data_IF_021405071011
#
_entry.id   IF_021405071011
#
_cell.length_a   1.000
_cell.length_b   1.000
_cell.length_c   1.000
_cell.angle_alpha   90.00
_cell.angle_beta   90.00
_cell.angle_gamma   90.00
#
_symmetry.space_group_name_H-M   'P 1'
#
loop_
_entity.id
_entity.type
_entity.pdbx_description
1 polymer ?
#
# COMPACT_ATOMS: atom_id res chain seq x y z
N UNK A 1 -14.34 -12.57 -8.91
CA UNK A 1 -13.09 -11.75 -8.03
C UNK A 1 -12.39 -12.18 -6.32
N UNK A 2 -11.56 -12.11 -5.68
CA UNK A 2 -11.02 -12.08 -4.90
C UNK A 2 -12.43 -11.71 -3.13
N UNK A 3 -12.56 -10.69 -3.64
CA UNK A 3 -13.95 -10.23 -2.81
C UNK A 3 -15.19 -10.85 -2.50
N UNK A 4 -15.70 -11.40 -4.59
CA UNK A 4 -16.79 -11.75 -4.51
C UNK A 4 -16.72 -13.74 -4.31
N UNK A 5 -15.48 -13.85 -4.01
CA UNK A 5 -15.19 -15.53 -2.86
C UNK A 5 -15.53 -14.85 -1.86
N UNK A 6 -15.03 -14.44 -0.76
CA UNK A 6 -15.04 -14.16 0.03
C UNK A 6 -16.76 -13.77 0.69
N UNK A 7 -17.47 -12.92 -0.15
CA UNK A 7 -18.94 -12.51 0.32
C UNK A 7 -19.33 -14.17 -0.53
N UNK A 8 -19.00 -14.54 -1.42
CA UNK A 8 -19.79 -16.31 -1.61
C UNK A 8 -19.76 -16.81 0.09
N UNK A 9 -19.03 -17.06 0.67
CA UNK A 9 -17.96 -17.67 1.63
C UNK A 9 -19.18 -16.92 3.19
N UNK A 10 -18.89 -15.69 2.65
CA UNK A 10 -19.70 -14.96 4.33
C UNK A 10 -20.43 -13.43 3.69
N UNK A 11 -21.64 -14.10 3.53
CA UNK A 11 -22.30 -13.24 2.87
C UNK A 11 -22.57 -11.56 3.61
N UNK A 12 -22.28 -11.73 4.55
CA UNK A 12 -22.20 -10.00 5.50
C UNK A 12 -20.65 -9.70 5.01
N UNK A 13 -20.05 -10.21 4.58
CA UNK A 13 -18.52 -9.64 4.29
C UNK A 13 -18.91 -8.16 3.41
N UNK A 14 -18.10 -7.64 4.07
CA UNK A 14 -17.95 -5.84 4.00
C UNK A 14 -16.68 -5.32 2.95
N UNK A 15 -16.67 -4.60 2.10
CA UNK A 15 -15.20 -4.39 1.83
C UNK A 15 -14.79 -2.69 2.18
N UNK A 16 -14.14 -2.75 3.16
CA UNK A 16 -14.02 -1.49 4.28
C UNK A 16 -13.11 -1.13 3.64
N UNK A 17 -12.00 -1.52 3.32
CA UNK A 17 -10.57 -0.70 3.09
C UNK A 17 -9.78 -1.21 2.00
N UNK A 18 -9.21 -0.69 0.90
CA UNK A 18 -8.51 -0.41 -0.27
C UNK A 18 -7.16 -0.14 0.33
N UNK A 19 -6.22 -0.85 0.96
CA UNK A 19 -4.97 -0.46 1.27
C UNK A 19 -3.71 -0.45 0.47
N UNK A 20 -3.54 0.41 -0.35
CA UNK A 20 -1.85 0.54 -0.68
C UNK A 20 -0.61 2.07 -0.44
N UNK A 21 0.35 1.53 -0.56
CA UNK A 21 1.95 1.83 -0.35
C UNK A 21 1.73 2.85 -1.42
N UNK A 22 2.23 4.06 -1.56
CA UNK A 22 1.72 4.82 -2.67
C UNK A 22 3.39 5.11 -3.26
N UNK A 23 3.59 4.81 -4.72
CA UNK A 23 4.80 5.31 -5.21
C UNK A 23 3.98 6.21 -6.77
N UNK A 24 4.36 5.47 -7.56
CA UNK A 24 3.26 6.23 -8.85
C UNK A 24 2.20 6.48 -8.47
N UNK A 25 1.52 6.25 -7.33
CA UNK A 25 -0.04 5.64 -7.48
C UNK A 25 -0.88 4.75 -8.64
N UNK A 26 -0.14 3.82 -9.09
CA UNK A 26 -0.88 2.78 -10.12
C UNK A 26 -1.59 1.71 -9.39
N UNK A 27 -0.98 1.24 -7.94
CA UNK A 27 -1.41 0.34 -7.28
C UNK A 27 -2.88 1.26 -7.17
N UNK A 28 -2.37 2.36 -6.07
CA UNK A 28 -3.80 2.73 -5.67
C UNK A 28 -5.06 3.21 -6.25
N UNK A 29 -5.01 3.04 -7.80
CA UNK A 29 -5.95 3.61 -8.39
C UNK A 29 -6.76 2.83 -8.66
N UNK A 30 -6.56 1.32 -8.62
CA UNK A 30 -7.55 0.13 -8.14
C UNK A 30 -8.80 0.71 -7.26
N UNK A 31 -8.67 0.96 -6.22
CA UNK A 31 -9.36 1.68 -5.26
C UNK A 31 -10.48 2.21 -5.69
N UNK A 32 -9.76 3.43 -6.67
CA UNK A 32 -11.10 4.47 -7.33
C UNK A 32 -12.61 3.44 -7.47
N UNK A 33 -12.28 1.55 -8.73
CA UNK A 33 -13.03 1.14 -8.71
C UNK A 33 -13.95 0.69 -7.76
N UNK A 34 -13.27 -0.38 -7.03
CA UNK A 34 -13.49 -1.09 -5.37
C UNK A 34 -14.77 0.36 -4.70
N UNK A 35 -14.57 1.75 -4.58
CA UNK A 35 -15.18 2.47 -4.02
C UNK A 35 -16.24 2.60 -4.83
N UNK A 36 -16.31 2.84 -6.21
CA UNK A 36 -17.78 3.05 -7.00
C UNK A 36 -18.56 1.66 -6.64
N UNK A 37 -17.96 0.70 -6.40
CA UNK A 37 -19.21 -0.89 -6.74
C UNK A 37 -19.04 -1.23 -4.79
N UNK A 38 -17.99 -0.68 -4.14
CA UNK A 38 -18.61 -1.27 -2.85
C UNK A 38 -18.86 -0.37 -1.62
N UNK A 39 -18.25 1.01 -1.68
CA UNK A 39 -18.45 1.83 -0.92
C UNK A 39 -16.71 1.90 0.40
N UNK A 40 -15.92 0.83 -0.61
CA UNK A 40 -14.75 1.13 0.35
C UNK A 40 -13.79 2.58 0.48
N UNK A 41 -12.98 2.05 1.57
CA UNK A 41 -12.55 3.13 1.80
C UNK A 41 -10.95 2.84 1.35
N UNK A 42 -10.63 4.12 0.57
CA UNK A 42 -9.06 4.17 -0.65
C UNK A 42 -8.37 4.57 1.00
N UNK A 43 -7.22 3.94 0.94
CA UNK A 43 -6.14 3.93 1.96
C UNK A 43 -4.67 4.44 1.60
N UNK A 44 -4.62 5.73 1.77
CA UNK A 44 -2.87 5.73 1.30
C UNK A 44 -1.80 5.79 2.32
N UNK A 45 -1.05 5.20 2.02
CA UNK A 45 0.27 4.42 2.72
C UNK A 45 1.14 5.54 2.55
N UNK A 46 2.25 5.60 3.04
CA UNK A 46 3.52 6.47 2.75
C UNK A 46 4.77 5.57 4.30
N UNK A 47 5.83 6.13 4.01
CA UNK A 47 6.92 5.81 4.54
C UNK A 47 6.54 6.83 5.92
N UNK A 48 7.00 7.01 7.02
CA UNK A 48 6.59 8.05 8.11
C UNK A 48 8.07 9.11 8.01
N UNK A 49 9.33 8.52 7.35
CA UNK A 49 10.51 8.83 7.54
C UNK A 49 10.58 10.14 5.80
N UNK A 50 9.18 9.58 5.09
CA UNK A 50 8.81 10.78 4.10
C UNK A 50 7.40 11.04 3.84
N UNK A 51 6.74 11.58 4.98
CA UNK A 51 5.53 11.84 5.63
C UNK A 51 5.21 12.62 4.37
N UNK A 52 5.24 12.84 3.00
CA UNK A 52 4.82 14.21 2.13
C UNK A 52 3.07 14.54 2.29
N UNK A 53 2.02 12.98 2.56
CA UNK A 53 0.75 13.68 2.38
C UNK A 53 0.72 13.92 3.49
N UNK A 54 0.42 13.21 4.96
CA UNK A 54 0.69 13.04 6.26
C UNK A 54 0.99 14.88 6.81
N UNK A 55 2.53 15.51 6.86
CA UNK A 55 3.18 16.38 7.54
C UNK A 55 3.64 17.30 6.12
N UNK A 56 3.46 17.63 5.07
CA UNK A 56 4.26 18.21 3.95
C UNK A 56 5.70 18.19 4.03
N UNK A 57 6.13 16.77 4.62
CA UNK A 57 7.62 16.39 4.66
C UNK A 57 7.97 15.80 3.26
N UNK A 58 9.27 15.63 3.53
CA UNK A 58 9.98 14.75 2.82
C UNK A 58 11.72 14.46 3.46
N UNK A 59 11.91 13.21 2.83
CA UNK A 59 13.14 12.40 3.54
C UNK A 59 13.71 11.40 2.66
N UNK A 60 14.36 10.64 3.60
CA UNK A 60 15.11 9.26 3.25
C UNK A 60 14.78 8.30 3.30
N UNK A 61 13.93 6.87 3.14
CA UNK A 61 13.24 6.16 3.87
C UNK A 61 13.85 4.67 2.90
N UNK A 62 13.74 3.28 3.56
CA UNK A 62 14.10 2.24 3.10
C UNK A 62 12.77 1.76 2.90
N UNK A 63 11.66 1.68 2.47
CA UNK A 63 10.30 0.99 1.97
C UNK A 63 10.23 1.05 0.66
N UNK A 64 11.48 0.34 0.10
CA UNK A 64 11.39 0.72 -1.60
C UNK A 64 10.43 0.61 -2.06
N UNK A 65 10.42 1.34 -3.57
CA UNK A 65 9.04 1.05 -4.18
C UNK A 65 8.17 2.03 -4.20
N UNK A 66 7.98 2.89 -2.98
CA UNK A 66 6.90 3.11 -2.26
C UNK A 66 7.44 5.16 -2.23
N UNK A 67 6.78 6.05 -2.16
CA UNK A 67 6.85 7.63 -1.81
C UNK A 67 8.02 8.07 -2.46
N UNK A 68 6.90 9.08 -3.04
CA UNK A 68 7.42 10.50 -4.11
C UNK A 68 7.37 11.84 -2.78
N UNK A 69 8.65 12.45 -2.94
CA UNK A 69 8.69 13.85 -2.28
C UNK A 69 8.12 14.43 -3.05
N UNK A 70 7.05 14.31 -3.91
CA UNK A 70 5.60 14.77 -4.43
C UNK A 70 4.52 14.39 -4.92
N UNK A 71 3.68 14.26 -5.23
CA UNK A 71 2.18 14.12 -5.71
C UNK A 71 2.06 13.55 -6.94
N UNK A 72 2.22 12.43 -7.41
CA UNK A 72 2.15 11.84 -8.78
C UNK A 72 0.71 12.39 -9.35
N UNK A 73 0.77 13.14 -10.46
CA UNK A 73 -0.05 13.41 -11.75
C UNK A 73 -1.39 12.42 -11.66
N UNK A 74 -1.07 11.17 -11.30
CA UNK A 74 -2.52 9.89 -11.70
C UNK A 74 -3.11 9.82 -10.25
N UNK A 75 -2.52 10.54 -9.42
CA UNK A 75 -3.24 10.00 -7.88
C UNK A 75 -4.12 11.03 -7.69
N UNK A 76 -5.59 10.39 -7.29
CA UNK A 76 -7.16 10.85 -7.60
C UNK A 76 -7.18 11.12 -6.35
N UNK A 77 -6.20 11.98 -5.48
CA UNK A 77 -6.23 12.59 -3.97
C UNK A 77 -7.59 13.24 -3.66
N UNK A 78 -8.41 13.51 -4.67
CA UNK A 78 -9.61 13.54 -4.09
C UNK A 78 -11.07 13.08 -3.93
N UNK A 79 -10.55 11.69 -4.30
CA UNK A 79 -10.92 10.36 -3.68
C UNK A 79 -10.47 9.68 -2.98
N UNK A 80 -9.01 9.92 -2.15
CA UNK A 80 -8.27 8.86 -1.05
C UNK A 80 -9.23 9.20 0.16
N UNK A 81 -9.29 8.57 0.86
CA UNK A 81 -9.93 8.91 2.02
C UNK A 81 -9.23 8.84 3.13
N UNK A 82 -8.27 8.30 3.19
CA UNK A 82 -7.24 8.08 4.54
C UNK A 82 -5.86 7.99 4.31
N UNK A 83 -4.91 8.43 4.74
CA UNK A 83 -3.47 8.72 5.00
C UNK A 83 -2.95 7.47 5.80
N UNK A 84 -2.17 7.07 6.26
CA UNK A 84 -1.43 5.66 6.53
C UNK A 84 -0.03 6.06 6.60
N UNK A 85 0.90 6.43 7.80
CA UNK A 85 1.93 6.64 8.13
C UNK A 85 2.61 5.08 9.11
N UNK A 86 3.89 4.50 8.20
CA UNK A 86 4.42 3.52 8.81
C UNK A 86 6.09 3.50 8.64
N UNK A 87 6.49 3.17 9.36
CA UNK A 87 7.90 3.30 9.70
C UNK A 87 8.67 2.33 8.92
N UNK A 88 9.85 2.75 8.68
CA UNK A 88 11.08 1.83 8.17
C UNK A 88 11.11 0.46 8.82
N UNK A 89 11.47 0.79 10.10
CA UNK A 89 11.91 0.14 11.56
C UNK A 89 10.91 -0.56 11.32
N UNK A 90 9.55 -0.57 11.48
CA UNK A 90 8.33 -1.47 11.59
C UNK A 90 8.32 -2.57 10.30
N UNK A 91 9.24 -1.95 8.97
CA UNK A 91 8.54 -3.05 7.80
C UNK A 91 10.31 -3.91 7.29
N UNK A 92 11.20 -3.25 8.01
CA UNK A 92 12.49 -4.03 7.98
C UNK A 92 12.22 -5.04 9.19
N UNK A 93 11.87 -4.81 10.50
CA UNK A 93 11.93 -6.04 11.68
C UNK A 93 10.81 -6.74 11.47
N UNK A 94 10.00 -6.57 10.33
CA UNK A 94 8.64 -7.70 9.79
C UNK A 94 9.31 -8.54 8.88
N UNK A 95 10.39 -7.84 8.08
CA UNK A 95 11.36 -8.48 7.11
C UNK A 95 12.27 -9.41 6.95
N UNK A 96 12.80 -8.81 8.85
CA UNK A 96 13.39 -9.93 9.06
C UNK A 96 12.60 -11.26 9.90
N UNK A 97 11.59 -10.72 10.56
CA UNK A 97 10.82 -11.58 11.38
C UNK A 97 9.99 -12.88 10.70
N UNK A 98 9.79 -12.23 9.66
CA UNK A 98 8.83 -13.44 8.29
C UNK A 98 9.97 -14.11 7.54
N UNK A 99 11.21 -13.43 6.96
CA UNK A 99 12.12 -14.06 5.98
C UNK A 99 12.92 -14.77 6.63
N UNK A 100 13.53 -14.68 8.24
CA UNK A 100 14.17 -15.26 9.04
C UNK A 100 13.92 -16.78 9.85
N UNK A 101 15.03 -17.52 9.83
CA UNK A 101 14.33 -18.89 10.50
C UNK A 101 13.70 -18.70 12.27
N UNK A 102 14.57 -17.93 12.94
CA UNK A 102 13.64 -18.17 14.43
C UNK A 102 12.64 -17.32 14.23
N UNK A 103 12.51 -16.56 13.39
CA UNK A 103 11.28 -15.26 13.40
C UNK A 103 10.37 -16.45 12.81
N UNK A 104 10.17 -17.42 11.81
CA UNK A 104 9.28 -18.30 11.17
C UNK A 104 8.82 -19.38 12.36
N UNK A 105 9.59 -19.57 13.09
CA UNK A 105 9.81 -20.72 14.14
C UNK A 105 8.88 -20.25 14.68
N UNK A 106 9.04 -18.79 16.02
CA UNK A 106 8.08 -18.37 16.34
C UNK A 106 6.69 -18.40 15.86
N UNK A 107 7.03 -17.82 14.96
CA UNK A 107 5.16 -17.63 14.34
C UNK A 107 4.10 -18.83 14.20
N UNK A 108 5.32 -19.85 13.78
CA UNK A 108 4.41 -20.93 13.67
C UNK A 108 4.37 -21.97 15.20
N UNK A 109 5.50 -21.38 15.76
CA UNK A 109 5.55 -22.86 17.09
C UNK A 109 4.88 -21.60 18.83
N UNK A 110 4.78 -20.42 18.60
CA UNK A 110 3.87 -19.35 19.85
C UNK A 110 2.87 -18.95 19.19
N UNK A 111 2.98 -18.26 18.59
CA UNK A 111 1.86 -18.03 17.72
C UNK A 111 0.41 -18.81 17.06
N UNK A 112 1.14 -20.03 16.21
CA UNK A 112 0.33 -20.68 16.42
C UNK A 112 -0.56 -20.53 14.96
N UNK A 113 0.21 -19.81 14.44
CA UNK A 113 -0.07 -19.57 12.61
C UNK A 113 0.28 -21.18 12.09
N UNK A 114 -0.38 -21.29 10.62
CA UNK A 114 -0.78 -22.54 10.30
C UNK A 114 0.31 -22.36 9.23
N UNK A 115 1.51 -23.60 9.48
CA UNK A 115 2.68 -23.32 8.20
C UNK A 115 2.40 -22.90 7.28
N UNK A 116 1.11 -23.17 6.38
CA UNK A 116 0.89 -22.89 5.04
C UNK A 116 1.05 -21.43 4.55
N UNK A 117 0.53 -20.39 5.93
CA UNK A 117 0.40 -19.03 6.00
C UNK A 117 1.67 -19.01 6.25
N UNK A 118 2.71 -19.61 7.29
CA UNK A 118 4.42 -18.68 7.08
C UNK A 118 5.12 -19.23 5.90
N UNK A 119 4.67 -20.37 4.74
CA UNK A 119 5.45 -20.26 3.33
C UNK A 119 4.99 -19.05 2.93
N UNK A 120 3.77 -18.53 2.62
CA UNK A 120 3.07 -17.29 2.41
C UNK A 120 3.97 -16.04 2.23
N UNK A 121 4.67 -16.33 3.20
CA UNK A 121 5.40 -14.67 3.60
C UNK A 121 6.64 -14.73 2.64
N UNK A 122 7.19 -15.48 2.06
CA UNK A 122 7.93 -15.61 1.16
C UNK A 122 7.24 -14.98 -0.50
N UNK A 123 6.12 -14.63 0.01
CA UNK A 123 5.43 -13.55 -1.77
C UNK A 123 4.89 -12.11 -1.09
N UNK A 124 5.81 -11.92 0.23
CA UNK A 124 5.38 -10.35 0.84
C UNK A 124 6.76 -9.96 0.87
N UNK A 125 6.89 -8.97 0.12
CA UNK A 125 8.06 -7.78 0.24
C UNK A 125 7.97 -6.43 0.72
N UNK A 126 8.55 -5.84 0.95
CA UNK A 126 8.55 -4.52 2.15
C UNK A 126 7.89 -3.99 1.87
N UNK A 127 7.59 -3.40 1.13
CA UNK A 127 5.77 -2.56 0.64
C UNK A 127 5.05 -2.93 1.22
N UNK A 128 4.51 -4.32 1.05
CA UNK A 128 3.67 -5.28 1.72
C UNK A 128 3.24 -5.63 3.02
N UNK A 129 4.35 -5.58 3.54
CA UNK A 129 4.56 -5.64 4.98
C UNK A 129 4.34 -4.29 5.46
N UNK A 130 4.76 -3.08 4.86
CA UNK A 130 3.66 -1.66 5.72
C UNK A 130 2.41 -1.67 5.13
N UNK A 131 2.03 -2.37 4.09
CA UNK A 131 0.89 -2.42 3.79
C UNK A 131 -0.19 -2.79 4.74
N UNK A 132 0.35 -4.08 5.58
CA UNK A 132 -0.18 -4.67 6.70
C UNK A 132 -0.11 -4.65 7.85
N UNK A 133 0.86 -3.88 8.42
CA UNK A 133 0.85 -2.80 9.45
C UNK A 133 -0.33 -1.71 9.11
N UNK A 134 -0.54 -1.04 8.23
CA UNK A 134 -1.57 -0.32 8.16
C UNK A 134 -2.64 -1.15 7.58
N UNK A 135 -3.16 -1.95 7.38
CA UNK A 135 -4.47 -2.50 7.33
C UNK A 135 -4.59 -2.83 8.98
N UNK A 136 -3.73 -3.22 9.56
CA UNK A 136 -3.62 -3.29 11.09
C UNK A 136 -4.78 -1.86 11.86
N UNK A 137 -3.56 -0.83 11.21
CA UNK A 137 -4.00 0.63 11.91
C UNK A 137 -5.26 0.78 11.39
N UNK A 138 -5.39 1.22 9.97
CA UNK A 138 -7.27 1.36 9.55
C UNK A 138 -8.04 0.50 10.28
N UNK A 139 -8.01 -1.04 10.56
CA UNK A 139 -8.65 -1.89 11.25
C UNK A 139 -9.39 -1.51 12.86
N UNK A 140 -7.99 -0.90 13.45
CA UNK A 140 -8.13 -0.34 14.80
C UNK A 140 -8.79 1.01 14.89
N UNK A 141 -8.21 1.53 13.67
CA UNK A 141 -8.92 2.97 13.71
C UNK A 141 -10.43 3.08 13.79
N UNK A 142 -10.93 2.13 12.25
CA UNK A 142 -12.18 2.27 12.21
C UNK A 142 -13.09 1.28 13.27
N UNK A 143 -12.72 0.65 14.43
CA UNK A 143 -12.96 -0.66 14.87
C UNK A 143 -13.84 -2.08 14.35
N UNK A 144 -13.30 -1.91 12.82
CA UNK A 144 -13.80 -3.03 12.20
C UNK A 144 -13.85 -4.52 13.00
N UNK A 145 -15.02 -5.08 12.28
CA UNK A 145 -15.07 -5.87 12.99
C UNK A 145 -14.82 -7.62 12.02
N UNK A 146 -14.83 -8.81 12.16
CA UNK A 146 -14.84 -9.95 11.27
C UNK A 146 -16.06 -9.89 10.26
N UNK A 147 -16.75 -9.00 9.95
CA UNK A 147 -17.29 -8.99 8.78
C UNK A 147 -16.60 -7.80 8.07
N UNK A 148 -15.59 -7.09 8.20
CA UNK A 148 -14.97 -5.76 7.59
C UNK A 148 -13.74 -6.71 6.74
N UNK A 149 -13.59 -6.48 5.52
CA UNK A 149 -12.71 -7.08 4.97
C UNK A 149 -11.72 -5.99 4.18
N UNK A 150 -10.57 -5.98 4.68
CA UNK A 150 -9.57 -4.74 4.12
C UNK A 150 -8.67 -6.43 3.03
N UNK A 151 -8.41 -4.80 1.94
CA UNK A 151 -7.84 -5.52 1.00
C UNK A 151 -6.40 -5.02 0.60
N UNK A 152 -5.04 -5.50 0.19
CA UNK A 152 -4.17 -4.74 -0.34
C UNK A 152 -3.06 -5.80 -1.59
N UNK A 153 -2.31 -5.61 -1.93
CA UNK A 153 -1.59 -6.09 -2.98
C UNK A 153 -0.65 -6.28 -2.13
N UNK A 154 -0.27 -7.10 -2.27
CA UNK A 154 1.88 -7.89 -2.33
C UNK A 154 2.10 -7.90 -3.69
N UNK A 155 2.95 -6.60 -3.89
CA UNK A 155 3.32 -5.80 -5.38
C UNK A 155 4.99 -6.94 -5.63
N UNK A 156 5.42 -7.58 -4.51
CA UNK A 156 7.12 -8.23 -4.87
C UNK A 156 7.22 -8.92 -3.61
N UNK A 157 8.54 -10.00 -4.03
CA UNK A 157 8.68 -10.75 -2.81
C UNK A 157 9.50 -10.57 -2.15
N UNK A 158 9.90 -10.95 -0.91
CA UNK A 158 10.55 -11.40 0.05
C UNK A 158 12.13 -11.18 -0.15
N UNK A 159 12.25 -12.11 -1.37
CA UNK A 159 13.28 -12.24 -2.26
C UNK A 159 14.34 -11.34 -2.44
N UNK A 160 13.46 -10.14 -2.88
CA UNK A 160 14.73 -8.87 -3.37
C UNK A 160 14.66 -8.43 -2.12
N UNK A 161 14.47 -8.73 -0.88
CA UNK A 161 14.97 -7.47 0.14
C UNK A 161 16.09 -8.55 1.10
N UNK A 162 16.60 -9.77 0.59
CA UNK A 162 17.60 -10.00 1.72
C UNK A 162 18.55 -9.62 2.00
N UNK A 163 19.51 -9.01 1.25
CA UNK A 163 20.08 -7.94 1.70
C UNK A 163 19.79 -6.69 2.54
N UNK A 164 18.40 -5.86 2.81
CA UNK A 164 18.14 -5.15 3.67
C UNK A 164 18.13 -6.23 4.62
N UNK A 165 17.72 -7.41 5.13
CA UNK A 165 17.10 -8.32 5.92
C UNK A 165 18.39 -8.41 7.04
N UNK A 166 19.43 -8.87 6.02
CA UNK A 166 20.74 -8.73 6.77
C UNK A 166 21.34 -7.95 7.09
N UNK A 167 21.45 -6.59 6.48
CA UNK A 167 21.75 -5.28 7.01
C UNK A 167 21.11 -4.85 8.41
N UNK A 168 19.86 -5.13 8.45
CA UNK A 168 19.44 -4.98 9.39
C UNK A 168 19.59 -5.67 10.92
N UNK A 169 19.60 -6.91 10.32
CA UNK A 169 20.27 -8.03 11.16
C UNK A 169 21.54 -7.69 12.20
N UNK A 170 22.45 -7.85 10.99
CA UNK A 170 23.51 -6.73 11.49
C UNK A 170 24.29 -5.93 12.69
N UNK A 171 22.83 -4.86 11.94
CA UNK A 171 22.88 -3.46 13.05
C UNK A 171 21.95 -3.76 14.09
N UNK A 172 21.54 -4.39 14.27
CA UNK A 172 20.03 -4.67 15.52
C UNK A 172 19.98 -5.43 16.28
N UNK A 173 20.72 -6.68 16.12
CA UNK A 173 21.07 -8.01 16.44
C UNK A 173 22.41 -8.66 15.99
N UNK A 174 23.75 -7.72 16.58
CA UNK A 174 24.66 -8.22 16.20
C UNK A 174 25.18 -9.27 17.18
N UNK A 175 24.68 -9.34 18.20
CA UNK A 175 25.11 -10.74 18.51
C UNK A 175 23.91 -12.41 18.54
N UNK A 176 23.26 -11.78 17.39
CA UNK A 176 22.31 -13.10 16.91
C UNK A 176 20.90 -12.22 17.13
N UNK A 177 19.64 -13.34 16.61
CA UNK A 177 18.55 -12.88 16.27
C UNK A 177 18.22 -14.43 16.73
N UNK A 178 16.84 -14.23 18.17
CA UNK A 178 16.33 -15.72 18.52
C UNK A 178 15.07 -15.64 18.73
N UNK A 179 14.82 -16.61 19.56
CA UNK A 179 12.43 -16.41 19.72
C UNK A 179 12.69 -15.27 20.80
N UNK A 180 13.31 -14.83 21.60
CA UNK A 180 12.67 -13.68 22.14
C UNK A 180 12.96 -12.17 21.65
N UNK A 181 13.95 -12.22 20.45
CA UNK A 181 13.62 -10.88 19.62
C UNK A 181 12.85 -11.24 18.83
N UNK A 182 12.14 -12.58 18.46
CA UNK A 182 11.04 -12.68 17.35
C UNK A 182 9.64 -11.78 17.72
N UNK A 183 9.15 -12.26 19.47
CA UNK A 183 8.96 -11.83 19.80
C UNK A 183 8.58 -10.81 20.36
N UNK A 184 9.86 -9.57 20.68
CA UNK A 184 9.47 -8.73 20.73
C UNK A 184 9.15 -7.67 19.76
N UNK A 185 9.65 -8.24 18.37
CA UNK A 185 9.26 -7.77 16.86
C UNK A 185 7.99 -7.84 16.69
N UNK A 186 7.14 -8.67 16.72
CA UNK A 186 5.69 -9.38 17.03
C UNK A 186 4.61 -8.03 17.69
N UNK A 187 5.40 -8.68 19.23
CA UNK A 187 4.44 -7.80 19.75
C UNK A 187 5.04 -6.37 19.88
N UNK A 188 5.58 -5.32 19.22
CA UNK A 188 5.91 -4.29 19.05
C UNK A 188 5.12 -3.83 17.44
N UNK A 189 5.17 -4.82 17.05
CA UNK A 189 4.98 -4.26 15.25
C UNK A 189 3.65 -5.17 14.72
N UNK A 190 3.05 -5.75 15.32
CA UNK A 190 1.54 -6.41 15.06
C UNK A 190 0.46 -6.57 16.40
N UNK A 191 1.04 -7.16 17.44
CA UNK A 191 0.07 -6.83 18.75
C UNK A 191 0.04 -5.24 19.35
N UNK A 192 0.66 -4.74 19.00
CA UNK A 192 1.06 -3.54 20.22
C UNK A 192 0.77 -2.27 19.04
N UNK A 193 1.01 -2.53 17.50
CA UNK A 193 0.78 -1.61 16.65
C UNK A 193 -0.99 -0.79 17.14
N UNK A 194 -0.74 1.03 17.54
CA UNK A 194 -1.54 1.88 17.88
C UNK A 194 -2.00 1.98 16.34
N UNK A 195 -3.20 3.14 16.58
CA UNK A 195 -3.60 3.63 15.41
C UNK A 195 -2.89 5.46 15.01
N UNK A 196 -1.53 4.93 15.79
CA UNK A 196 -1.01 6.93 15.36
C UNK A 196 -0.66 7.07 13.83
N UNK A 197 -0.49 7.95 13.39
CA UNK A 197 0.06 8.44 12.27
C UNK A 197 -1.23 8.06 11.04
N UNK A 198 -2.47 7.92 11.42
CA UNK A 198 -3.75 7.73 10.70
C UNK A 198 -4.14 9.42 10.69
N UNK A 199 -4.17 10.07 9.68
CA UNK A 199 -5.27 11.01 8.78
C UNK A 199 -6.74 11.16 8.07
N UNK A 200 -7.73 10.92 8.57
CA UNK A 200 -9.28 10.81 7.73
C UNK A 200 -8.68 12.07 7.20
N UNK A 201 -9.41 12.18 5.46
CA UNK A 201 -8.92 13.60 4.65
C UNK A 201 -10.26 13.72 4.75
N UNK A 202 -10.48 15.27 4.85
CA UNK A 202 -11.33 16.26 5.39
C UNK A 202 -11.16 16.52 3.78
N UNK A 203 -12.27 17.29 3.32
CA UNK A 203 -12.03 18.35 2.12
C UNK A 203 -10.81 19.09 2.13
N UNK A 204 -10.78 20.07 3.03
CA UNK A 204 -9.53 20.80 3.40
C UNK A 204 -7.70 20.20 3.57
N UNK A 205 -7.66 19.07 3.96
CA UNK A 205 -6.87 18.05 3.93
C UNK A 205 -6.69 17.45 2.74
N UNK A 206 -7.47 16.78 1.31
CA UNK A 206 -7.50 16.32 0.52
C UNK A 206 -6.96 17.60 -0.50
N UNK A 207 -7.58 19.07 -0.52
CA UNK A 207 -7.05 19.96 -1.29
C UNK A 207 -5.79 20.57 -1.03
N UNK A 208 -5.13 20.07 0.27
CA UNK A 208 -3.62 20.45 0.63
C UNK A 208 -3.02 19.84 0.06
N UNK A 209 -3.34 18.47 0.04
CA UNK A 209 -2.28 16.66 -0.65
C UNK A 209 -2.75 17.49 -1.96
N UNK A 210 -3.72 17.56 -2.23
CA UNK A 210 -3.98 17.91 -4.17
C UNK A 210 -2.37 19.25 -4.78
N UNK A 211 -2.89 20.25 -3.99
CA UNK A 211 -2.09 21.39 -4.25
C UNK A 211 -0.52 21.30 -3.93
N UNK A 212 -0.14 20.09 -2.97
CA UNK A 212 1.43 20.15 -3.14
C UNK A 212 2.07 19.58 -4.66
N UNK A 213 1.09 18.91 -5.34
CA UNK A 213 1.38 18.99 -6.94
C UNK A 213 1.44 20.21 -7.85
N UNK A 214 0.83 21.12 -7.32
CA UNK A 214 1.20 22.43 -8.01
C UNK A 214 2.62 22.64 -8.43
N UNK A 215 3.27 22.95 -7.65
CA UNK A 215 4.51 23.45 -8.07
C UNK A 215 5.13 22.21 -9.38
N UNK A 216 5.19 20.91 -9.06
CA UNK A 216 6.12 20.33 -9.71
C UNK A 216 5.27 20.31 -10.54
N UNK A 217 3.79 19.87 -11.04
CA UNK A 217 3.09 19.93 -12.02
C UNK A 217 3.35 20.96 -13.27
N UNK A 218 2.72 22.23 -12.54
CA UNK A 218 2.22 23.53 -13.63
C UNK A 218 3.49 24.25 -13.40
N UNK A 219 4.58 24.53 -12.66
CA UNK A 219 5.25 25.33 -12.53
C UNK A 219 6.97 24.33 -13.45
N UNK A 220 7.16 23.50 -12.94
CA UNK A 220 8.20 22.40 -13.63
C UNK A 220 8.09 22.26 -14.32
N UNK A 221 7.14 20.41 -14.92
CA UNK A 221 6.75 20.04 -15.93
C UNK A 221 5.77 21.22 -16.97
N UNK A 222 5.31 22.40 -16.65
CA UNK A 222 4.45 22.66 -17.43
C UNK A 222 3.21 22.60 -17.94
N UNK A 223 2.23 21.37 -17.23
CA UNK A 223 1.07 21.27 -17.28
C UNK A 223 0.17 22.74 -16.90
N UNK A 224 -0.79 23.03 -17.64
CA UNK A 224 -1.58 23.75 -17.48
C UNK A 224 -2.63 24.17 -16.12
N UNK A 225 -3.01 24.96 -15.22
CA UNK A 225 -3.78 25.00 -14.34
C UNK A 225 -4.92 24.32 -14.95
N UNK A 226 -5.48 24.34 -16.12
CA UNK A 226 -6.84 24.01 -16.52
C UNK A 226 -7.19 22.50 -16.13
N UNK A 227 -5.98 21.63 -17.00
CA UNK A 227 -5.88 20.20 -17.13
C UNK A 227 -5.38 19.51 -15.42
N UNK A 228 -4.33 20.64 -14.75
CA UNK A 228 -3.94 20.41 -13.38
C UNK A 228 -5.41 19.94 -12.64
N UNK A 229 -6.03 21.13 -12.85
CA UNK A 229 -7.61 21.67 -11.78
C UNK A 229 -8.70 20.43 -12.14
N UNK A 230 -8.79 19.95 -13.55
CA UNK A 230 -9.56 19.49 -14.44
C UNK A 230 -9.67 17.65 -13.13
N UNK A 231 -8.20 17.43 -12.57
CA UNK A 231 -8.33 16.08 -12.02
C UNK A 231 -9.48 16.25 -10.41
N UNK A 232 -9.84 17.73 -9.67
CA UNK A 232 -10.47 17.75 -9.32
C UNK A 232 -12.04 17.08 -9.05
N UNK A 233 -12.12 16.96 -10.24
CA UNK A 233 -13.57 16.28 -10.41
C UNK A 233 -13.49 15.14 -11.31
N UNK A 234 -14.36 14.01 -10.35
CA UNK A 234 -14.33 12.16 -10.68
C UNK A 234 -14.44 12.28 -11.85
N UNK A 235 -15.39 13.04 -12.89
CA UNK A 235 -15.53 12.78 -14.39
C UNK A 235 -13.99 12.97 -15.46
N UNK A 236 -13.61 13.39 -14.85
CA UNK A 236 -11.83 13.51 -15.53
C UNK A 236 -11.34 11.82 -15.41
N UNK A 237 -11.28 11.26 -13.93
CA UNK A 237 -11.23 10.37 -13.86
C UNK A 237 -11.72 8.77 -14.27
N UNK A 238 -12.97 9.28 -14.51
CA UNK A 238 -14.16 8.36 -15.58
C UNK A 238 -13.96 8.41 -16.95
N UNK A 239 -13.32 9.49 -17.10
CA UNK A 239 -13.01 10.01 -18.57
C UNK A 239 -11.70 9.15 -18.96
N UNK A 240 -11.04 8.95 -18.58
CA UNK A 240 -9.51 8.70 -18.82
C UNK A 240 -9.77 6.87 -18.56
N UNK A 241 -10.69 6.24 -17.66
CA UNK A 241 -10.77 5.03 -17.57
C UNK A 241 -11.49 4.73 -19.02
N UNK A 242 -12.50 5.10 -19.75
CA UNK A 242 -13.34 5.31 -20.68
C UNK A 242 -12.62 5.08 -21.86
N UNK A 243 -11.35 5.56 -21.88
CA UNK A 243 -10.01 5.55 -23.08
C UNK A 243 -9.31 3.63 -23.28
N UNK A 244 -9.91 3.26 -21.98
CA UNK A 244 -8.74 1.62 -21.94
C UNK A 244 -9.31 0.67 -22.75
N UNK A 245 -11.07 0.57 -23.27
CA UNK A 245 -11.35 0.28 -24.92
C UNK A 245 -10.90 0.04 -26.23
N UNK A 246 -10.51 1.74 -26.19
CA UNK A 246 -9.83 2.65 -27.42
C UNK A 246 -8.30 1.76 -27.78
N UNK A 247 -7.52 1.77 -26.06
CA UNK A 247 -6.14 1.78 -26.25
C UNK A 247 -6.15 -0.16 -26.41
N UNK A 248 -6.89 -1.14 -25.89
CA UNK A 248 -6.70 -2.66 -26.21
C UNK A 248 -7.15 -2.89 -27.36
N UNK A 249 -7.68 -2.03 -28.62
CA UNK A 249 -8.26 -2.27 -30.00
C UNK A 249 -6.79 -1.87 -30.60
N UNK A 250 -6.38 -0.71 -29.99
CA UNK A 250 -4.97 -0.23 -30.28
C UNK A 250 -3.87 -1.68 -30.87
N UNK A 251 -3.57 -2.23 -29.26
CA UNK A 251 -2.56 -2.87 -29.21
C UNK A 251 -2.82 -4.27 -29.76
N UNK A 252 -4.30 -4.41 -30.27
CA UNK A 252 -4.86 -5.79 -31.52
C UNK A 252 -4.19 -5.81 -32.07
N UNK A 253 -4.75 -4.22 -32.76
CA UNK A 253 -4.09 -3.94 -34.53
C UNK A 253 -2.79 -4.11 -34.37
N UNK A 254 -1.60 -3.23 -33.81
CA UNK A 254 -0.59 -3.57 -33.48
C UNK A 254 -0.21 -5.39 -33.79
N UNK A 255 -0.67 -6.07 -32.42
CA UNK A 255 -0.33 -7.39 -32.51
C UNK A 255 -0.50 -7.80 -33.82
N UNK A 256 -1.73 -7.82 -34.35
CA UNK A 256 -2.00 -8.23 -35.87
C UNK A 256 -0.87 -8.06 -36.73
N UNK A 257 -0.47 -6.50 -36.74
CA UNK A 257 0.12 -6.47 -37.47
C UNK A 257 1.97 -6.56 -37.71
N UNK A 258 2.34 -6.76 -36.51
CA UNK A 258 2.93 -7.52 -36.12
C UNK A 258 3.83 -9.09 -35.74
N UNK A 259 2.62 -9.74 -36.25
CA UNK A 259 2.30 -10.93 -36.28
C UNK A 259 2.99 -11.95 -34.62
N UNK A 260 2.72 -10.83 -33.61
CA UNK A 260 2.56 -11.14 -32.71
C UNK A 260 1.62 -12.56 -31.91
N UNK A 261 2.36 -13.62 -31.32
CA UNK A 261 0.95 -14.64 -31.46
C UNK A 261 0.09 -13.85 -29.86
N UNK A 262 -1.49 -14.31 -30.13
CA UNK A 262 -2.25 -14.06 -28.73
C UNK A 262 -1.92 -14.94 -27.66
N UNK A 263 -1.70 -14.93 -26.79
CA UNK A 263 -0.73 -15.34 -25.23
C UNK A 263 -2.46 -15.33 -24.69
#
# INVERSE_FOLDING_TARGET
TVFSAIKHDNPKARLAGFVSATGSAGTIAAGDKLKERHGTKIVAVEALECPTMLENGYGEHNIQGIGDKHIPLIHNVLNTDVVIGVTDNASDALNLLFGGNAGRAYVAGRRKIDPEVVRQFDNIGISGLANIVAAIKFAKHFDLDANDVVMTVATDSAEMYASERQSYLARRYPDGFDEVNAGEIFGQHLDGVANDHVLELTFSERKRIFNLGYYTWVEQQGVSVEDFDARKDQSFWRALVSTVPVWDRMIEAMNEEVGAARH
#
